data_IF_157128860499
#
_entry.id   IF_157128860499
#
_cell.length_a   1.000
_cell.length_b   1.000
_cell.length_c   1.000
_cell.angle_alpha   90.00
_cell.angle_beta   90.00
_cell.angle_gamma   90.00
#
_symmetry.space_group_name_H-M   'P 1'
#
loop_
_entity.id
_entity.type
_entity.pdbx_description
1 polymer ?
#
# COMPACT_ATOMS: atom_id res chain seq x y z
N UNK A 1 1.65 1.75 -3.56
CA UNK A 1 0.75 3.34 -3.89
C UNK A 1 0.75 3.88 -4.96
N UNK A 2 1.66 4.40 -5.90
CA UNK A 2 1.95 4.94 -6.92
C UNK A 2 1.64 3.90 -8.19
N UNK A 3 2.69 3.00 -7.94
CA UNK A 3 2.93 1.96 -8.82
C UNK A 3 1.26 1.54 -9.20
N UNK A 4 0.09 1.63 -8.33
CA UNK A 4 -1.07 0.46 -7.85
C UNK A 4 -2.28 2.00 -8.71
N UNK A 5 -2.14 3.10 -8.06
CA UNK A 5 -2.73 4.36 -8.48
C UNK A 5 -2.59 5.23 -9.73
N UNK A 6 -1.06 5.35 -9.76
CA UNK A 6 -1.07 6.65 -11.08
C UNK A 6 -0.41 7.90 -10.26
N UNK A 7 -0.63 7.71 -8.90
CA UNK A 7 -0.98 9.00 -8.52
C UNK A 7 0.40 9.09 -6.77
N UNK A 8 0.59 9.82 -6.45
CA UNK A 8 0.98 9.87 -5.39
C UNK A 8 0.51 9.94 -3.86
N UNK A 9 1.06 9.39 -2.84
CA UNK A 9 -0.25 8.80 -1.55
C UNK A 9 -0.54 10.86 -0.83
N UNK A 10 0.49 11.69 -0.77
CA UNK A 10 0.18 12.97 0.18
C UNK A 10 0.65 13.82 -1.11
N UNK A 11 -0.42 14.42 -1.59
CA UNK A 11 -0.26 15.93 -1.99
C UNK A 11 -0.84 16.97 -1.56
N UNK A 12 -0.39 18.40 -1.90
CA UNK A 12 -0.98 19.80 -1.66
C UNK A 12 -0.60 20.77 -2.47
N UNK A 13 -1.51 21.84 -2.23
CA UNK A 13 -1.00 23.13 -2.93
C UNK A 13 0.48 23.91 -2.39
N UNK A 14 0.24 23.52 -0.65
CA UNK A 14 0.79 24.25 0.17
C UNK A 14 2.09 23.05 1.17
N UNK A 15 3.15 23.73 0.91
CA UNK A 15 4.18 22.41 1.83
C UNK A 15 3.81 21.95 3.64
N UNK A 16 2.83 23.07 4.33
CA UNK A 16 2.36 22.76 6.13
C UNK A 16 0.74 21.84 5.76
N UNK A 17 0.46 21.83 4.69
CA UNK A 17 -0.74 21.19 4.50
C UNK A 17 -0.15 19.45 4.12
N UNK A 18 0.73 19.27 3.68
CA UNK A 18 1.12 18.07 2.82
C UNK A 18 2.02 17.54 3.89
N UNK A 19 3.08 18.66 4.62
CA UNK A 19 3.58 17.64 5.96
C UNK A 19 2.22 17.22 7.00
N UNK A 20 1.48 17.90 7.20
CA UNK A 20 0.07 17.54 7.84
C UNK A 20 -0.63 16.44 7.37
N UNK A 21 -0.57 15.87 5.59
CA UNK A 21 -1.72 14.98 5.41
C UNK A 21 -0.15 13.57 5.61
N UNK A 22 1.12 13.70 5.43
CA UNK A 22 2.26 12.87 6.21
C UNK A 22 1.85 12.60 7.53
N UNK A 23 2.05 13.08 8.09
CA UNK A 23 2.23 13.09 9.79
C UNK A 23 1.00 12.45 10.49
N UNK A 24 -0.37 12.79 9.56
CA UNK A 24 -1.55 12.28 10.06
C UNK A 24 -1.87 11.05 9.29
N UNK A 25 -1.06 10.40 8.09
CA UNK A 25 -1.44 9.35 7.39
C UNK A 25 -2.71 9.42 6.34
N UNK A 26 -3.22 11.06 5.87
CA UNK A 26 -4.38 11.02 5.42
C UNK A 26 -4.29 11.09 4.08
N UNK A 27 -4.55 10.40 3.22
CA UNK A 27 -4.83 9.69 2.10
C UNK A 27 -5.84 9.17 1.53
N UNK A 28 -6.29 9.20 0.56
CA UNK A 28 -7.28 8.33 -0.39
C UNK A 28 -6.75 7.10 -0.88
N UNK A 29 -7.61 5.77 -0.22
CA UNK A 29 -7.10 4.80 -0.83
C UNK A 29 -8.31 4.88 -1.55
N UNK A 30 -8.06 4.29 -3.19
CA UNK A 30 -8.47 4.12 -4.27
C UNK A 30 -9.15 3.04 -4.20
N UNK A 31 -10.85 2.93 -4.59
CA UNK A 31 -11.55 1.97 -4.77
C UNK A 31 -11.22 0.61 -5.19
N UNK A 32 -10.35 0.74 -6.83
CA UNK A 32 -9.85 -0.16 -7.49
C UNK A 32 -8.98 -1.01 -6.91
N UNK A 33 -8.11 -0.60 -6.10
CA UNK A 33 -7.29 -1.73 -5.55
C UNK A 33 -7.98 -2.93 -4.69
N UNK A 34 -7.32 -3.91 -4.52
CA UNK A 34 -7.16 -5.33 -4.05
C UNK A 34 -7.35 -5.02 -2.63
N UNK A 35 -8.25 -5.81 -1.74
CA UNK A 35 -8.47 -5.42 -0.74
C UNK A 35 -6.67 -5.87 -0.05
N UNK A 36 -5.85 -6.87 -0.75
CA UNK A 36 -4.66 -6.91 0.19
C UNK A 36 -3.57 -6.24 0.00
N UNK A 37 -3.69 -4.96 -1.24
CA UNK A 37 -3.06 -4.03 -1.83
C UNK A 37 -3.42 -2.94 -0.87
N UNK A 38 -4.91 -2.67 -0.81
CA UNK A 38 -4.94 -1.32 0.36
C UNK A 38 -4.64 -1.34 2.00
N UNK A 39 -4.75 -3.03 2.27
CA UNK A 39 -4.23 -3.33 3.79
C UNK A 39 -2.85 -3.33 3.55
N UNK A 40 -1.83 -3.90 2.47
CA UNK A 40 -0.32 -3.51 2.74
C UNK A 40 -0.22 -1.73 2.52
N UNK A 41 -0.70 -0.85 1.98
CA UNK A 41 -0.91 0.27 2.13
C UNK A 41 -0.89 0.90 3.29
N UNK A 42 -2.32 0.81 3.90
CA UNK A 42 -2.39 1.11 5.03
C UNK A 42 -1.19 0.85 6.20
N UNK A 43 -0.83 -0.92 6.12
CA UNK A 43 0.16 -1.02 7.31
C UNK A 43 1.28 -0.23 6.79
N UNK A 44 2.14 -0.08 5.52
CA UNK A 44 3.34 0.60 5.43
C UNK A 44 2.91 2.38 5.24
N UNK A 45 2.43 2.99 5.03
CA UNK A 45 2.15 4.05 5.47
C UNK A 45 1.40 4.72 6.97
N UNK A 46 1.91 3.86 8.04
CA UNK A 46 0.81 4.10 9.08
C UNK A 46 1.29 5.41 9.97
N UNK A 47 1.11 6.21 10.25
CA UNK A 47 1.43 7.67 11.17
C UNK A 47 2.45 7.22 12.65
N UNK A 48 2.56 5.90 13.07
CA UNK A 48 3.12 5.73 14.14
C UNK A 48 4.23 4.91 13.44
N UNK A 49 5.60 5.31 13.80
CA UNK A 49 6.34 4.74 12.60
C UNK A 49 6.72 3.37 13.65
N UNK A 50 6.78 2.69 14.95
CA UNK A 50 6.85 1.85 15.56
C UNK A 50 5.86 0.50 15.19
N UNK A 51 4.78 0.82 14.72
CA UNK A 51 3.76 -0.01 14.19
C UNK A 51 3.57 -0.06 12.64
N UNK A 52 4.87 0.35 11.68
CA UNK A 52 5.21 0.00 10.34
C UNK A 52 5.91 -1.58 10.52
N UNK A 53 5.19 -2.28 9.79
CA UNK A 53 5.67 -3.57 9.24
C UNK A 53 7.06 -3.54 9.08
N UNK A 54 8.00 -4.98 10.03
CA UNK A 54 9.11 -4.96 9.12
C UNK A 54 9.31 -5.61 7.93
N UNK A 55 10.13 -5.38 7.17
CA UNK A 55 10.48 -6.18 6.02
C UNK A 55 9.95 -7.40 5.56
N UNK A 56 10.54 -7.96 6.66
CA UNK A 56 9.85 -9.80 6.33
C UNK A 56 8.59 -9.85 6.93
N UNK A 57 8.00 -8.84 7.40
CA UNK A 57 6.39 -8.88 7.75
C UNK A 57 5.93 -8.26 5.98
N UNK A 58 6.42 -7.55 5.55
CA UNK A 58 5.99 -6.71 4.13
C UNK A 58 6.09 -8.02 3.45
N UNK A 59 7.23 -8.87 3.11
CA UNK A 59 7.36 -9.83 2.17
C UNK A 59 6.32 -11.15 2.54
N UNK A 60 6.01 -11.33 3.38
CA UNK A 60 4.64 -12.57 3.79
C UNK A 60 3.83 -11.68 3.56
N UNK A 61 3.06 -10.77 3.59
CA UNK A 61 1.77 -10.14 3.18
C UNK A 61 1.18 -10.87 2.09
N UNK A 62 -0.17 -11.07 2.19
CA UNK A 62 -0.80 -11.75 1.54
C UNK A 62 -1.30 -11.09 -0.31
N UNK A 63 -1.00 -9.80 -0.08
CA UNK A 63 -1.00 -8.75 -1.57
C UNK A 63 0.75 -9.28 -2.36
N UNK A 64 1.86 -9.97 -1.60
CA UNK A 64 2.74 -10.47 -2.31
C UNK A 64 2.88 -12.34 -2.35
N UNK A 65 2.32 -12.86 -1.69
CA UNK A 65 2.55 -14.18 -1.12
C UNK A 65 1.18 -14.80 -2.19
N UNK A 66 0.43 -14.01 -2.21
CA UNK A 66 -0.83 -15.03 -3.00
C UNK A 66 -1.03 -14.33 -4.90
N UNK A 67 -0.28 -15.13 -4.87
CA UNK A 67 0.52 -15.11 -6.36
C UNK A 67 -0.69 -15.94 -6.56
N UNK A 68 -1.90 -15.59 -7.54
CA UNK A 68 -3.09 -16.27 -7.83
C UNK A 68 -3.20 -17.20 -9.55
N UNK A 69 -1.83 -17.99 -9.61
CA UNK A 69 -1.86 -18.44 -10.81
C UNK A 69 -1.42 -17.62 -11.69
N UNK A 70 0.06 -17.91 -12.23
CA UNK A 70 0.76 -18.33 -13.08
C UNK A 70 1.76 -19.11 -13.10
N UNK A 71 1.20 -20.64 -14.04
CA UNK A 71 1.22 -22.17 -14.01
C UNK A 71 0.68 -22.95 -13.08
N UNK A 72 -0.27 -23.22 -13.58
CA UNK A 72 -0.48 -24.53 -13.75
C UNK A 72 -1.45 -24.96 -14.40
N UNK A 73 -1.27 -24.39 -15.66
CA UNK A 73 -2.07 -25.23 -17.12
C UNK A 73 -1.24 -26.13 -17.93
N UNK A 74 -1.06 -26.70 -18.05
CA UNK A 74 0.00 -27.74 -18.59
C UNK A 74 -0.12 -29.64 -17.66
N UNK A 75 -0.79 -30.01 -19.22
CA UNK A 75 -1.29 -31.72 -18.63
C UNK A 75 -2.59 -31.69 -17.89
N UNK A 76 -3.64 -32.48 -18.93
CA UNK A 76 -3.57 -33.37 -19.90
C UNK A 76 -5.22 -32.49 -20.90
#
# INVERSE_FOLDING_TARGET
YALLSGHAPFEARHRPELYRRIRGARYPLPPRLSPHARALIAHMLHPEPAARPSLAAVRGHPFLTQVRGWGRGGHE
#
